data_IF_596365800431
#
_entry.id   IF_596365800431
#
_cell.length_a   1.000
_cell.length_b   1.000
_cell.length_c   1.000
_cell.angle_alpha   90.00
_cell.angle_beta   90.00
_cell.angle_gamma   90.00
#
_symmetry.space_group_name_H-M   'P 1'
#
loop_
_entity.id
_entity.type
_entity.pdbx_description
1 polymer ?
#
# COMPACT_ATOMS: atom_id res chain seq x y z
N UNK A 1 -17.20 25.82 -11.38
CA UNK A 1 -15.51 26.19 -11.54
C UNK A 1 -15.08 25.74 -10.30
N UNK A 2 -14.98 24.66 -9.69
CA UNK A 2 -14.72 23.59 -8.50
C UNK A 2 -13.11 23.88 -9.16
N UNK A 3 -11.86 24.38 -8.50
CA UNK A 3 -10.51 24.18 -8.70
C UNK A 3 -10.33 22.89 -7.77
N UNK A 4 -10.21 21.70 -8.58
CA UNK A 4 -9.76 20.57 -7.84
C UNK A 4 -8.46 20.90 -7.70
N UNK A 5 -7.97 21.63 -6.43
CA UNK A 5 -5.84 21.35 -6.03
C UNK A 5 -5.93 20.13 -6.31
N UNK A 6 -5.07 20.21 -7.60
CA UNK A 6 -4.57 18.54 -7.92
C UNK A 6 -3.07 19.11 -7.43
N UNK A 7 -3.16 19.00 -5.78
CA UNK A 7 -1.78 18.81 -5.36
C UNK A 7 -0.58 17.77 -5.41
N UNK A 8 0.17 18.20 -6.46
CA UNK A 8 1.24 16.98 -6.91
C UNK A 8 2.01 17.63 -6.08
N UNK A 9 2.03 16.84 -4.90
CA UNK A 9 2.55 16.04 -3.79
C UNK A 9 3.14 15.54 -5.06
N UNK A 10 4.56 15.78 -4.78
CA UNK A 10 5.59 14.87 -5.27
C UNK A 10 5.30 13.63 -4.32
N UNK A 11 4.85 12.74 -4.90
CA UNK A 11 4.22 11.04 -4.61
C UNK A 11 4.92 11.26 -3.62
N UNK A 12 5.36 11.08 -2.28
CA UNK A 12 6.10 10.94 -1.57
C UNK A 12 7.08 9.45 -1.46
N UNK A 13 7.78 9.01 -1.35
CA UNK A 13 8.33 7.40 -1.57
C UNK A 13 7.28 6.50 -0.69
N UNK A 14 6.82 6.90 0.63
CA UNK A 14 6.06 6.68 1.14
C UNK A 14 4.59 6.28 1.22
N UNK A 15 4.02 7.50 0.38
CA UNK A 15 2.59 7.75 -0.07
C UNK A 15 2.43 6.72 -1.42
N UNK A 16 3.12 6.55 -2.27
CA UNK A 16 3.14 5.52 -3.11
C UNK A 16 3.20 3.90 -2.37
N UNK A 17 4.19 3.84 -1.50
CA UNK A 17 4.36 2.65 -0.81
C UNK A 17 2.76 2.39 -0.01
N UNK A 18 2.19 3.40 0.82
CA UNK A 18 0.60 3.39 1.42
C UNK A 18 -0.37 3.07 0.24
N UNK A 19 -0.41 4.14 -0.85
CA UNK A 19 -1.20 3.36 -1.80
C UNK A 19 -1.37 2.12 -2.44
N UNK A 20 0.69 1.43 -2.75
CA UNK A 20 0.33 0.35 -2.77
C UNK A 20 -0.12 -1.07 -2.12
N UNK A 21 0.08 -0.96 -0.85
CA UNK A 21 0.08 -1.69 -0.27
C UNK A 21 -1.48 -1.87 0.59
N UNK A 22 -2.64 -0.78 -0.14
CA UNK A 22 -4.06 -0.54 -0.02
C UNK A 22 -4.70 -1.02 -1.39
N UNK A 23 -3.98 -0.68 -2.13
CA UNK A 23 -4.08 -1.08 -3.75
C UNK A 23 -5.22 -2.83 -3.75
N UNK A 24 -6.34 -2.57 -4.14
CA UNK A 24 -7.05 -4.25 -4.72
C UNK A 24 -6.80 -4.44 -5.83
N UNK A 25 -5.85 -3.60 -6.82
CA UNK A 25 -5.33 -4.17 -8.25
C UNK A 25 -4.42 -5.35 -7.91
N UNK A 26 -3.83 -5.32 -6.73
CA UNK A 26 -2.95 -6.63 -6.29
C UNK A 26 -3.60 -7.89 -6.36
N UNK A 27 -2.94 -9.15 -7.27
CA UNK A 27 -3.66 -10.30 -6.91
C UNK A 27 -3.88 -11.19 -5.89
N UNK A 28 -3.22 -10.56 -4.69
CA UNK A 28 -3.80 -11.07 -3.31
C UNK A 28 -3.37 -9.35 -2.63
N UNK A 29 -4.40 -9.10 -2.00
CA UNK A 29 -4.75 -7.77 -1.21
C UNK A 29 -3.39 -7.85 -0.31
N UNK A 30 -2.62 -7.17 -0.25
CA UNK A 30 -1.77 -6.82 1.08
C UNK A 30 -2.15 -6.40 2.43
N UNK A 31 -2.77 -4.88 2.46
CA UNK A 31 -3.33 -4.21 3.63
C UNK A 31 -2.15 -4.40 4.55
N UNK A 32 -2.37 -3.51 5.69
CA UNK A 32 -1.44 -3.14 6.94
C UNK A 32 -1.44 -4.41 7.72
N UNK A 33 -1.92 -5.32 7.38
CA UNK A 33 -2.25 -6.76 8.26
C UNK A 33 -1.45 -7.36 7.37
N UNK A 34 -1.32 -7.61 6.05
CA UNK A 34 -0.58 -8.30 5.15
C UNK A 34 0.91 -7.85 5.32
N UNK A 35 1.07 -6.95 5.52
CA UNK A 35 2.48 -6.66 5.92
C UNK A 35 3.12 -7.72 7.10
N UNK A 36 2.08 -7.86 8.26
CA UNK A 36 2.68 -8.23 9.03
C UNK A 36 2.85 -10.02 9.16
N UNK A 37 1.70 -10.40 8.53
CA UNK A 37 0.83 -11.83 8.02
C UNK A 37 2.14 -12.56 7.36
N UNK A 38 2.54 -12.06 5.83
CA UNK A 38 3.54 -12.66 4.94
C UNK A 38 4.70 -13.37 5.24
N UNK A 39 5.69 -12.75 6.54
CA UNK A 39 6.67 -12.68 7.48
C UNK A 39 6.27 -13.28 7.92
N UNK A 40 5.60 -13.57 8.91
CA UNK A 40 5.07 -14.27 10.27
C UNK A 40 4.76 -15.59 9.56
N UNK A 41 3.69 -16.02 8.74
CA UNK A 41 3.61 -17.57 8.39
C UNK A 41 5.00 -17.94 7.18
N UNK A 42 5.64 -17.18 6.63
CA UNK A 42 6.71 -17.74 5.73
C UNK A 42 7.82 -17.95 7.32
N UNK A 43 7.89 -17.28 8.14
CA UNK A 43 8.83 -17.92 9.11
C UNK A 43 8.06 -19.04 9.82
N UNK A 44 6.81 -18.92 9.90
CA UNK A 44 6.27 -19.81 10.50
C UNK A 44 6.47 -21.62 9.97
N UNK A 45 6.75 -21.38 8.53
CA UNK A 45 6.42 -22.71 7.71
C UNK A 45 7.59 -23.07 7.31
N UNK A 46 9.23 -22.42 7.97
CA UNK A 46 9.99 -22.67 7.71
C UNK A 46 10.67 -23.42 8.89
#
# INVERSE_FOLDING_TARGET
>A
MTTTLQQRQSANLWDQFCEWITSTENRLYVGWFGVLMIPTLLAATA
#
